data_IF_963027426715
#
_entry.id   IF_963027426715
#
_cell.length_a   1.000
_cell.length_b   1.000
_cell.length_c   1.000
_cell.angle_alpha   90.00
_cell.angle_beta   90.00
_cell.angle_gamma   90.00
#
_symmetry.space_group_name_H-M   'P 1'
#
loop_
_entity.id
_entity.type
_entity.pdbx_description
1 polymer ?
#
# COMPACT_ATOMS: atom_id res chain seq x y z
N UNK A 1 -62.36 -95.03 -18.22
CA UNK A 1 -60.41 -95.01 -18.01
C UNK A 1 -60.39 -93.43 -18.39
N UNK A 2 -59.59 -92.99 -17.18
CA UNK A 2 -58.78 -91.81 -17.65
C UNK A 2 -57.66 -91.72 -18.21
N UNK A 3 -56.95 -90.95 -19.50
CA UNK A 3 -56.07 -91.14 -20.10
C UNK A 3 -55.56 -89.14 -19.41
N UNK A 4 -53.81 -89.52 -18.26
CA UNK A 4 -53.66 -88.43 -18.65
C UNK A 4 -52.37 -88.00 -19.65
N UNK A 5 -52.45 -86.53 -19.48
CA UNK A 5 -51.03 -86.56 -19.99
C UNK A 5 -50.27 -84.91 -19.10
N UNK A 6 -49.23 -84.94 -18.47
CA UNK A 6 -48.10 -84.29 -18.81
C UNK A 6 -48.35 -83.04 -17.85
N UNK A 7 -47.34 -83.14 -17.03
CA UNK A 7 -47.23 -81.62 -16.33
C UNK A 7 -45.16 -81.47 -16.50
N UNK A 8 -45.12 -79.89 -16.60
CA UNK A 8 -43.60 -79.62 -17.11
C UNK A 8 -43.92 -78.54 -15.90
N UNK A 9 -42.60 -78.51 -15.23
CA UNK A 9 -42.17 -77.58 -14.16
C UNK A 9 -41.46 -76.75 -14.47
N UNK A 10 -42.28 -75.31 -14.56
CA UNK A 10 -41.37 -73.95 -14.82
C UNK A 10 -40.37 -73.49 -14.03
N UNK A 11 -39.33 -73.16 -14.66
CA UNK A 11 -37.92 -72.72 -13.40
C UNK A 11 -38.51 -71.12 -12.68
N UNK A 12 -38.27 -71.08 -11.91
CA UNK A 12 -38.66 -69.81 -11.50
C UNK A 12 -37.43 -68.80 -11.60
N UNK A 13 -37.95 -67.40 -12.48
CA UNK A 13 -36.96 -66.67 -12.95
C UNK A 13 -36.24 -65.36 -11.37
N UNK A 14 -34.80 -65.31 -11.32
CA UNK A 14 -34.57 -64.11 -10.10
C UNK A 14 -34.50 -63.03 -10.58
N UNK A 15 -35.26 -62.72 -11.29
CA UNK A 15 -34.62 -60.93 -12.08
C UNK A 15 -34.93 -59.93 -11.69
N UNK A 16 -35.81 -59.62 -10.15
CA UNK A 16 -36.65 -58.50 -9.86
C UNK A 16 -35.59 -58.08 -8.62
N UNK A 17 -34.55 -58.49 -8.09
CA UNK A 17 -34.28 -58.00 -6.86
C UNK A 17 -33.06 -57.10 -7.27
N UNK A 18 -32.33 -57.69 -8.45
CA UNK A 18 -30.73 -57.01 -8.55
C UNK A 18 -31.22 -55.27 -9.18
N UNK A 19 -32.41 -54.89 -9.85
CA UNK A 19 -32.22 -54.12 -10.68
C UNK A 19 -32.54 -52.55 -8.76
N UNK A 20 -33.55 -53.24 -8.11
CA UNK A 20 -34.17 -52.12 -7.21
C UNK A 20 -32.47 -51.67 -6.46
N UNK A 21 -31.93 -52.33 -6.26
CA UNK A 21 -30.24 -52.49 -5.41
C UNK A 21 -29.75 -51.69 -6.17
N UNK A 22 -29.30 -51.57 -7.07
CA UNK A 22 -28.52 -50.60 -8.15
C UNK A 22 -29.09 -49.06 -8.51
N UNK A 23 -30.59 -49.21 -8.75
CA UNK A 23 -31.52 -47.96 -8.39
C UNK A 23 -31.12 -47.22 -7.27
N UNK A 24 -30.85 -47.90 -5.52
CA UNK A 24 -30.80 -47.19 -4.19
C UNK A 24 -29.44 -47.02 -4.07
N UNK A 25 -28.45 -47.72 -4.92
CA UNK A 25 -27.17 -47.84 -4.69
C UNK A 25 -26.65 -45.89 -5.47
N UNK A 26 -27.26 -45.80 -6.81
CA UNK A 26 -27.42 -44.46 -7.12
C UNK A 26 -27.56 -43.27 -6.75
N UNK A 27 -28.51 -43.82 -5.97
CA UNK A 27 -29.05 -42.29 -5.17
C UNK A 27 -28.73 -42.12 -3.96
N UNK A 28 -27.93 -43.22 -3.64
CA UNK A 28 -27.09 -42.86 -2.42
C UNK A 28 -25.79 -41.95 -2.91
N UNK A 29 -25.66 -42.29 -3.83
CA UNK A 29 -24.09 -41.67 -4.41
C UNK A 29 -24.14 -40.75 -4.67
N UNK A 30 -25.88 -40.11 -5.56
CA UNK A 30 -25.83 -38.88 -6.02
C UNK A 30 -26.08 -37.47 -4.74
N UNK A 31 -26.53 -38.30 -3.57
CA UNK A 31 -27.13 -37.65 -2.28
C UNK A 31 -25.71 -37.22 -1.46
N UNK A 32 -24.68 -38.37 -1.63
CA UNK A 32 -23.46 -38.17 -1.28
C UNK A 32 -22.51 -36.78 -1.82
N UNK A 33 -22.82 -36.92 -3.17
CA UNK A 33 -22.23 -35.89 -4.26
C UNK A 33 -22.69 -34.84 -4.19
N UNK A 34 -23.85 -34.49 -3.93
CA UNK A 34 -24.07 -33.18 -3.28
C UNK A 34 -24.27 -32.74 -2.36
N UNK A 35 -24.09 -33.30 -0.91
CA UNK A 35 -24.03 -32.94 0.21
C UNK A 35 -22.45 -32.61 0.07
N UNK A 36 -21.33 -33.51 -0.56
CA UNK A 36 -20.05 -32.84 -0.50
C UNK A 36 -19.69 -32.00 -1.56
N UNK A 37 -20.54 -31.58 -2.34
CA UNK A 37 -20.74 -30.23 -2.99
C UNK A 37 -20.88 -29.23 -1.91
N UNK A 38 -22.29 -29.24 -1.62
CA UNK A 38 -22.87 -28.44 -0.27
C UNK A 38 -21.98 -27.56 0.54
N UNK A 39 -21.19 -28.90 1.26
CA UNK A 39 -19.96 -28.61 1.91
C UNK A 39 -19.01 -27.49 1.43
N UNK A 40 -18.50 -28.01 0.39
CA UNK A 40 -17.21 -27.11 -0.26
C UNK A 40 -17.62 -25.79 -0.78
N UNK A 41 -19.04 -25.94 -1.13
CA UNK A 41 -19.56 -24.19 -1.59
C UNK A 41 -19.81 -23.36 -0.19
N UNK A 42 -20.20 -24.12 0.75
CA UNK A 42 -20.57 -23.56 1.81
C UNK A 42 -19.39 -22.98 3.09
N UNK A 43 -18.22 -23.64 2.40
CA UNK A 43 -16.80 -23.29 3.05
C UNK A 43 -16.12 -22.72 2.19
N UNK A 44 -16.23 -22.15 0.90
CA UNK A 44 -16.55 -20.82 0.16
C UNK A 44 -16.46 -19.89 1.27
N UNK A 45 -17.48 -20.00 1.54
CA UNK A 45 -18.60 -18.58 2.56
C UNK A 45 -17.73 -18.21 4.07
N UNK A 46 -17.05 -19.70 4.39
CA UNK A 46 -16.28 -18.99 5.61
C UNK A 46 -14.65 -18.75 5.54
N UNK A 47 -14.54 -17.35 4.95
CA UNK A 47 -13.34 -16.41 4.86
C UNK A 47 -13.15 -16.64 6.10
N UNK A 48 -11.58 -17.42 6.41
CA UNK A 48 -10.57 -17.39 7.13
C UNK A 48 -10.60 -15.84 8.19
N UNK A 49 -11.45 -15.75 9.25
CA UNK A 49 -11.56 -15.07 9.80
C UNK A 49 -9.80 -14.71 10.12
N UNK A 50 -9.47 -13.86 9.83
CA UNK A 50 -8.45 -12.71 10.31
C UNK A 50 -8.30 -11.96 11.25
N UNK A 51 -8.23 -13.18 12.47
CA UNK A 51 -8.51 -12.79 14.07
C UNK A 51 -6.57 -12.04 14.03
N UNK A 52 -7.27 -10.70 14.38
CA UNK A 52 -5.73 -9.68 14.73
C UNK A 52 -4.44 -9.81 13.69
N UNK A 53 -4.84 -9.20 12.26
CA UNK A 53 -3.72 -8.55 11.59
C UNK A 53 -3.63 -7.09 12.63
N UNK A 54 -2.56 -6.68 12.82
CA UNK A 54 -2.45 -5.49 13.38
C UNK A 54 -2.27 -4.56 11.95
N UNK A 55 -2.79 -3.47 11.77
CA UNK A 55 -3.18 -2.54 10.84
C UNK A 55 -1.61 -2.17 9.98
N UNK A 56 -2.43 -2.26 8.88
CA UNK A 56 -1.08 -1.98 8.01
C UNK A 56 -1.21 -0.70 7.56
N UNK A 57 -2.62 0.03 7.82
CA UNK A 57 -2.36 1.54 7.54
C UNK A 57 -1.78 2.06 8.67
N UNK A 58 -1.43 3.57 8.31
CA UNK A 58 -0.98 4.47 9.15
C UNK A 58 -1.66 5.93 9.06
N UNK A 59 -1.80 6.23 10.25
CA UNK A 59 -2.50 7.59 10.55
C UNK A 59 -1.27 8.70 11.07
N UNK A 60 -0.60 9.60 10.33
CA UNK A 60 0.18 10.64 11.23
C UNK A 60 -0.33 12.23 11.01
N UNK A 61 -0.59 12.24 12.75
CA UNK A 61 -0.47 13.70 12.83
C UNK A 61 0.42 14.51 13.09
N UNK A 62 0.95 15.44 12.72
CA UNK A 62 1.88 16.17 12.92
C UNK A 62 1.56 17.53 14.49
N UNK A 63 2.20 17.38 15.32
CA UNK A 63 1.26 18.14 16.53
C UNK A 63 1.67 19.65 15.68
N UNK A 64 0.70 20.60 16.31
CA UNK A 64 0.75 21.93 15.45
C UNK A 64 0.99 23.25 16.89
N UNK A 65 2.06 22.69 18.13
CA UNK A 65 2.19 23.21 19.05
C UNK A 65 3.35 23.41 19.84
N UNK A 66 4.34 24.00 19.35
CA UNK A 66 5.23 24.46 20.26
C UNK A 66 4.97 24.59 21.99
N UNK A 67 5.55 24.29 22.96
CA UNK A 67 5.17 24.79 24.44
C UNK A 67 3.86 24.33 25.07
N UNK A 68 4.64 23.77 26.63
CA UNK A 68 3.96 23.66 27.13
C UNK A 68 3.42 22.12 27.51
N UNK A 69 4.32 21.64 28.84
CA UNK A 69 4.01 20.66 29.80
C UNK A 69 2.27 20.35 29.89
N UNK A 70 1.19 19.63 30.09
CA UNK A 70 0.77 18.85 30.86
C UNK A 70 -0.29 18.07 30.45
N UNK A 71 0.21 16.68 30.71
CA UNK A 71 -0.80 15.76 30.50
C UNK A 71 -0.67 14.79 31.72
N UNK A 72 -1.67 15.38 32.92
CA UNK A 72 -1.60 14.47 34.21
C UNK A 72 -1.76 12.99 34.39
N UNK A 73 -1.07 12.16 34.89
CA UNK A 73 -1.16 10.73 35.07
C UNK A 73 -1.30 10.59 36.30
N UNK A 74 -2.41 10.39 36.81
CA UNK A 74 -2.65 9.35 38.06
C UNK A 74 -1.61 8.42 38.65
N UNK A 75 -1.01 8.85 39.90
CA UNK A 75 -0.38 7.72 40.84
C UNK A 75 -0.33 6.77 40.78
N UNK A 76 0.83 5.72 40.31
CA UNK A 76 0.68 4.27 41.51
C UNK A 76 2.16 4.48 40.96
N UNK A 77 2.78 3.90 42.00
CA UNK A 77 3.93 4.09 42.44
C UNK A 77 5.01 3.28 42.54
N UNK A 78 6.04 2.59 41.84
CA UNK A 78 7.15 1.76 42.51
C UNK A 78 8.54 2.17 42.32
N UNK A 79 9.16 3.03 43.23
CA UNK A 79 10.86 2.99 43.12
C UNK A 79 11.77 2.45 42.84
N UNK A 80 12.61 2.53 41.52
CA UNK A 80 13.75 1.71 40.95
C UNK A 80 14.70 2.31 40.00
N UNK A 81 15.39 3.35 40.45
CA UNK A 81 16.58 3.92 39.76
C UNK A 81 17.17 3.58 38.22
N UNK A 82 17.45 4.53 37.93
CA UNK A 82 18.33 5.05 37.16
C UNK A 82 18.55 4.21 35.38
N UNK A 83 18.29 5.19 34.25
CA UNK A 83 19.23 5.18 33.45
C UNK A 83 17.99 5.33 32.33
N UNK A 84 18.48 7.21 31.96
CA UNK A 84 17.63 7.56 31.32
C UNK A 84 17.65 7.38 29.45
N UNK A 85 17.41 6.10 28.90
CA UNK A 85 17.53 6.32 27.59
C UNK A 85 15.97 6.69 27.12
N UNK A 86 16.15 7.89 26.68
CA UNK A 86 14.97 7.95 25.28
C UNK A 86 14.81 6.92 24.79
N UNK A 87 13.28 6.18 25.25
CA UNK A 87 12.67 4.93 24.28
C UNK A 87 12.43 5.49 23.16
N UNK A 88 13.29 5.35 22.05
CA UNK A 88 13.35 5.35 20.79
C UNK A 88 12.26 4.69 20.47
N UNK A 89 11.23 4.90 19.73
CA UNK A 89 10.08 4.13 19.27
C UNK A 89 10.78 3.25 18.35
N UNK A 90 10.80 1.91 18.85
CA UNK A 90 10.99 0.58 17.67
C UNK A 90 10.56 0.88 16.26
N UNK A 91 10.99 1.61 15.06
CA UNK A 91 10.98 1.54 13.86
C UNK A 91 11.22 0.27 12.99
N UNK A 92 10.35 0.06 12.43
CA UNK A 92 9.90 -1.18 11.42
C UNK A 92 11.43 -1.33 10.38
N UNK A 93 12.29 -2.26 9.96
CA UNK A 93 13.01 -2.30 9.31
C UNK A 93 12.95 -2.65 8.54
N UNK A 94 13.01 -2.50 7.12
CA UNK A 94 12.72 -2.67 5.43
C UNK A 94 14.07 -2.33 4.73
N UNK A 95 14.12 -2.97 3.60
CA UNK A 95 15.10 -2.49 2.72
C UNK A 95 14.83 -0.53 2.08
N UNK A 96 13.35 -0.71 1.77
CA UNK A 96 12.93 0.43 0.96
C UNK A 96 11.14 0.63 1.49
N UNK A 97 11.21 1.87 1.89
CA UNK A 97 9.41 2.70 1.85
C UNK A 97 9.41 2.86 0.82
N UNK A 98 8.31 2.49 -0.60
CA UNK A 98 7.82 3.14 -1.28
C UNK A 98 6.26 3.80 -1.10
N UNK A 99 6.89 4.91 -1.57
CA UNK A 99 5.20 5.96 -1.00
C UNK A 99 4.68 6.52 -2.83
N UNK A 100 3.52 5.88 -2.94
CA UNK A 100 2.26 6.06 -4.24
C UNK A 100 1.85 7.17 -3.97
N UNK A 101 2.33 8.37 -4.41
CA UNK A 101 1.40 10.03 -4.25
C UNK A 101 0.12 9.42 -4.73
N UNK A 102 -1.35 9.73 -4.20
CA UNK A 102 -2.46 9.47 -4.88
C UNK A 102 -3.08 10.46 -4.17
N UNK A 103 -4.33 11.20 -4.81
CA UNK A 103 -5.45 11.83 -4.77
C UNK A 103 -7.08 11.40 -4.47
N UNK A 104 -7.71 12.13 -4.25
CA UNK A 104 -8.92 12.18 -4.11
C UNK A 104 -9.69 11.66 -5.37
N UNK A 105 -9.22 12.08 -6.53
CA UNK A 105 -9.49 11.67 -7.70
C UNK A 105 -8.99 10.80 -8.55
N UNK A 106 -8.42 10.27 -7.68
CA UNK A 106 -7.45 8.91 -8.19
C UNK A 106 -7.88 7.22 -8.34
N UNK A 107 -9.04 7.14 -7.37
CA UNK A 107 -9.96 5.97 -6.70
C UNK A 107 -9.65 4.89 -8.05
N UNK A 108 -10.04 5.48 -9.22
CA UNK A 108 -9.64 4.74 -10.43
C UNK A 108 -8.37 4.26 -10.56
N UNK A 109 -7.29 5.03 -10.37
CA UNK A 109 -6.08 4.58 -10.76
C UNK A 109 -5.28 3.66 -9.41
N UNK A 110 -6.06 4.00 -8.33
CA UNK A 110 -5.67 2.90 -7.09
C UNK A 110 -6.24 1.33 -7.25
N UNK A 111 -7.37 1.40 -7.88
CA UNK A 111 -8.06 0.49 -8.55
C UNK A 111 -6.88 -0.56 -9.47
N UNK A 112 -6.39 0.68 -10.12
CA UNK A 112 -5.94 -0.33 -11.73
C UNK A 112 -4.15 -0.64 -10.95
N UNK A 113 -3.84 -0.16 -10.35
CA UNK A 113 -2.67 -0.47 -9.06
C UNK A 113 -2.57 -1.53 -8.66
N UNK A 114 -3.84 -1.65 -7.87
CA UNK A 114 -4.52 -2.89 -7.30
C UNK A 114 -5.05 -4.60 -8.26
N UNK A 115 -4.84 -4.38 -9.02
CA UNK A 115 -4.99 -5.14 -10.64
C UNK A 115 -4.13 -5.64 -11.27
N UNK A 116 -3.06 -5.18 -11.08
CA UNK A 116 -1.89 -4.91 -11.61
C UNK A 116 -0.15 -5.13 -10.93
N UNK A 117 0.13 -4.47 -10.14
CA UNK A 117 1.66 -4.12 -9.54
C UNK A 117 1.55 -4.26 -8.14
N UNK A 118 0.22 -3.67 -7.55
CA UNK A 118 0.21 -3.82 -6.03
C UNK A 118 -0.99 -4.34 -5.26
N UNK A 119 -0.50 -5.70 -5.15
CA UNK A 119 -1.83 -6.53 -4.46
C UNK A 119 -3.04 -6.02 -3.52
N UNK A 120 -4.19 -6.19 -3.67
CA UNK A 120 -5.35 -5.61 -3.22
C UNK A 120 -5.44 -6.87 -1.68
N UNK A 121 -5.28 -7.40 -1.49
CA UNK A 121 -5.41 -8.30 -0.47
C UNK A 121 -4.36 -7.98 0.41
N UNK A 122 -4.52 -8.38 1.60
CA UNK A 122 -3.42 -8.21 2.84
C UNK A 122 -2.15 -9.32 2.33
N UNK A 123 -2.63 -10.89 2.75
CA UNK A 123 -1.62 -11.72 2.10
C UNK A 123 -0.87 -11.62 1.06
N UNK A 124 -1.25 -10.71 -0.70
CA UNK A 124 -0.57 -10.93 -1.62
C UNK A 124 0.10 -9.81 -1.57
N UNK A 125 -0.14 -8.66 -0.72
CA UNK A 125 0.76 -7.43 -0.07
C UNK A 125 1.88 -7.87 1.19
N UNK A 126 1.52 -8.85 1.94
CA UNK A 126 2.72 -9.37 2.60
C UNK A 126 3.27 -10.00 1.38
N UNK A 127 3.24 -10.85 0.98
CA UNK A 127 4.29 -11.73 -0.30
C UNK A 127 5.19 -10.77 -0.92
N UNK A 128 4.64 -9.88 -1.45
CA UNK A 128 5.27 -8.77 -2.13
C UNK A 128 6.23 -7.86 -1.43
N UNK A 129 5.61 -7.32 -0.11
CA UNK A 129 6.82 -6.69 0.55
C UNK A 129 7.98 -7.92 1.62
N UNK A 130 7.73 -9.33 1.55
CA UNK A 130 8.43 -10.25 2.12
C UNK A 130 9.66 -10.62 1.00
N UNK A 131 9.20 -10.38 -0.34
CA UNK A 131 9.94 -10.80 -1.14
C UNK A 131 11.00 -9.71 -2.02
N UNK A 132 10.53 -8.88 -1.67
CA UNK A 132 10.90 -7.56 -2.74
C UNK A 132 11.75 -6.71 -1.52
N UNK A 133 11.75 -7.00 -0.07
CA UNK A 133 12.04 -5.96 1.04
C UNK A 133 11.72 -4.54 1.21
N UNK A 134 10.46 -4.63 0.36
CA UNK A 134 10.21 -2.74 -0.04
C UNK A 134 8.84 -2.92 0.98
N UNK A 135 8.47 -1.60 1.44
CA UNK A 135 6.70 -1.63 1.88
C UNK A 135 6.33 -0.68 1.37
N UNK A 136 5.00 -0.68 0.89
CA UNK A 136 4.07 -0.20 -0.04
C UNK A 136 2.83 0.62 0.14
N UNK A 137 2.96 2.08 0.10
CA UNK A 137 1.77 2.40 1.04
C UNK A 137 0.97 3.38 -0.17
N UNK A 138 -0.17 3.78 -0.15
CA UNK A 138 -0.78 4.64 -0.89
C UNK A 138 -0.68 5.97 0.18
N UNK A 139 0.00 7.10 -0.30
CA UNK A 139 0.53 8.28 0.49
C UNK A 139 -1.32 9.33 0.11
N UNK A 140 -1.76 9.95 0.89
CA UNK A 140 -3.00 10.59 0.49
C UNK A 140 -3.17 11.39 1.99
N UNK A 141 -3.47 12.93 1.40
CA UNK A 141 -3.89 13.74 2.96
C UNK A 141 -4.82 13.57 2.98
N UNK A 142 -6.02 14.92 3.25
CA UNK A 142 -7.19 15.00 3.93
C UNK A 142 -8.23 16.12 3.11
N UNK A 143 -8.97 15.63 3.54
CA UNK A 143 -10.13 17.00 2.13
C UNK A 143 -11.35 17.46 3.72
N UNK A 144 -11.63 18.85 3.66
CA UNK A 144 -13.08 19.09 4.77
C UNK A 144 -14.01 18.41 3.52
N UNK A 145 -14.11 17.74 2.41
CA UNK A 145 -15.16 17.17 1.99
C UNK A 145 -15.49 16.24 2.85
N UNK A 146 -16.92 15.84 3.45
CA UNK A 146 -17.01 15.52 4.41
C UNK A 146 -17.32 13.63 3.25
N UNK A 147 -18.30 13.62 2.21
CA UNK A 147 -18.33 12.59 1.29
C UNK A 147 -16.99 12.01 0.37
N UNK A 148 -16.02 13.12 0.53
CA UNK A 148 -14.32 12.34 -0.06
C UNK A 148 -14.03 11.90 1.10
N UNK A 149 -13.63 11.91 2.09
CA UNK A 149 -13.48 11.70 2.94
C UNK A 149 -14.04 10.39 3.88
N UNK A 150 -15.56 10.20 3.64
CA UNK A 150 -15.95 8.77 4.13
C UNK A 150 -15.75 7.77 3.01
N UNK A 151 -16.06 8.01 1.56
CA UNK A 151 -15.43 7.09 0.50
C UNK A 151 -13.74 6.59 0.80
N UNK A 152 -13.23 7.45 1.45
CA UNK A 152 -11.48 7.22 1.73
C UNK A 152 -11.92 6.10 2.93
N UNK A 153 -12.45 6.86 3.76
CA UNK A 153 -11.99 5.58 5.06
C UNK A 153 -12.87 4.21 4.67
N UNK A 154 -13.83 4.30 3.55
CA UNK A 154 -14.37 3.13 3.71
C UNK A 154 -13.25 2.08 2.76
N UNK A 155 -12.29 2.72 1.88
CA UNK A 155 -11.58 2.29 0.88
C UNK A 155 -10.45 1.64 2.22
N UNK A 156 -10.15 2.37 3.05
CA UNK A 156 -9.06 2.18 3.98
C UNK A 156 -9.39 1.00 4.79
N UNK A 157 -10.78 1.17 5.30
CA UNK A 157 -10.99 0.35 6.39
C UNK A 157 -11.37 -1.53 5.43
N UNK A 158 -11.25 -1.32 3.73
CA UNK A 158 -11.49 -2.47 3.10
C UNK A 158 -9.73 -3.15 2.29
N UNK A 159 -8.83 -1.91 2.33
CA UNK A 159 -7.54 -2.64 1.70
C UNK A 159 -6.43 -2.47 2.64
N UNK A 160 -6.66 -1.58 3.89
CA UNK A 160 -5.74 -1.58 4.78
C UNK A 160 -4.07 -1.29 3.98
N UNK A 161 -3.92 -0.46 3.21
CA UNK A 161 -2.94 -0.20 2.45
C UNK A 161 -2.30 1.08 2.48
N UNK A 162 -3.01 2.45 3.27
CA UNK A 162 -2.68 3.67 3.28
C UNK A 162 -1.34 3.95 4.25
N UNK A 163 -1.08 5.46 3.79
CA UNK A 163 -0.43 6.12 5.18
C UNK A 163 -1.19 7.33 4.27
N UNK A 164 -1.91 7.99 5.66
CA UNK A 164 -2.72 9.06 5.69
C UNK A 164 -1.99 10.23 6.75
N UNK A 165 -2.06 11.64 5.87
CA UNK A 165 -1.06 12.28 6.15
C UNK A 165 -1.87 13.89 6.60
N UNK A 166 -1.74 14.52 7.79
CA UNK A 166 -2.58 15.22 8.20
C UNK A 166 -1.94 16.59 7.65
N UNK A 167 -2.49 16.72 5.62
CA UNK A 167 -2.02 17.86 5.21
C UNK A 167 -3.38 17.89 3.96
N UNK A 168 -3.93 19.13 3.72
CA UNK A 168 -5.38 19.26 2.84
C UNK A 168 -4.76 18.95 1.41
N UNK A 169 -4.83 17.97 1.10
CA UNK A 169 -4.58 17.69 -0.42
C UNK A 169 -4.94 18.93 -1.16
N UNK A 170 -4.14 19.67 -1.90
CA UNK A 170 -4.07 20.38 -2.54
C UNK A 170 -3.10 20.58 -3.99
N UNK A 171 -2.97 20.64 -5.08
CA UNK A 171 -2.11 20.99 -5.97
C UNK A 171 -0.68 21.64 -5.89
N UNK A 172 -1.57 23.04 -5.65
CA UNK A 172 0.02 23.98 -4.97
C UNK A 172 0.71 23.15 -3.20
N UNK A 173 -0.28 22.64 -2.91
CA UNK A 173 0.77 21.49 -1.65
C UNK A 173 1.36 20.66 -1.76
N UNK A 174 1.91 19.92 -3.61
CA UNK A 174 2.20 18.09 -3.43
C UNK A 174 3.96 18.57 -3.00
N UNK A 175 4.39 19.70 -3.02
CA UNK A 175 6.05 19.48 -1.70
C UNK A 175 5.14 19.13 -1.24
N UNK A 176 4.69 19.93 0.05
CA UNK A 176 4.46 19.99 1.14
C UNK A 176 3.96 18.74 1.61
N UNK A 177 3.08 17.90 0.72
CA UNK A 177 3.03 16.15 0.83
C UNK A 177 3.71 15.40 1.03
N UNK A 178 4.60 15.72 -0.20
CA UNK A 178 6.28 14.82 -0.44
C UNK A 178 6.84 15.32 0.73
N UNK A 179 7.08 16.59 1.35
CA UNK A 179 8.33 16.45 2.90
C UNK A 179 7.48 15.64 3.82
N UNK A 180 6.05 16.27 3.69
CA UNK A 180 5.35 15.04 4.99
C UNK A 180 5.68 13.41 4.87
N UNK A 181 5.41 13.10 3.37
CA UNK A 181 5.63 11.84 3.30
C UNK A 181 7.10 11.28 4.03
N UNK A 182 8.41 11.96 3.19
CA UNK A 182 9.22 11.63 3.76
C UNK A 182 9.58 11.64 5.41
N UNK A 183 8.82 12.61 6.00
CA UNK A 183 8.91 12.84 7.38
C UNK A 183 8.28 11.35 8.23
N UNK A 184 6.80 11.70 8.10
CA UNK A 184 6.00 10.51 8.39
C UNK A 184 7.10 8.71 7.92
N UNK A 185 7.09 8.37 7.04
CA UNK A 185 7.91 7.52 6.28
C UNK A 185 9.39 7.21 7.27
N UNK A 186 9.94 7.90 7.75
CA UNK A 186 11.51 8.22 8.43
C UNK A 186 10.90 8.03 9.95
N UNK A 187 10.41 8.69 10.46
CA UNK A 187 9.65 7.91 11.44
C UNK A 187 9.37 6.87 12.07
N UNK A 188 8.69 6.65 10.79
CA UNK A 188 7.81 4.79 11.32
C UNK A 188 8.98 3.75 10.94
N UNK A 189 9.42 3.71 9.63
CA UNK A 189 10.35 2.72 9.24
C UNK A 189 11.91 3.04 8.87
N UNK A 190 12.91 2.06 9.56
CA UNK A 190 14.06 2.09 9.61
C UNK A 190 14.63 1.88 8.42
N UNK A 191 14.76 2.59 7.28
CA UNK A 191 14.62 2.12 5.64
C UNK A 191 16.22 2.56 5.33
N UNK A 192 16.37 1.57 3.98
CA UNK A 192 17.94 2.44 3.79
C UNK A 192 17.04 3.16 2.46
N UNK A 193 16.22 3.08 1.43
CA UNK A 193 15.76 4.13 0.97
C UNK A 193 14.22 4.31 0.87
N UNK A 194 14.23 5.71 1.11
CA UNK A 194 12.61 6.18 0.70
C UNK A 194 12.46 6.77 -0.55
N UNK A 195 11.11 6.11 -1.15
CA UNK A 195 10.83 5.82 -2.72
C UNK A 195 9.46 7.20 -2.78
N UNK A 196 9.68 7.94 -3.39
CA UNK A 196 8.14 8.08 -3.89
C UNK A 196 7.96 7.71 -5.31
N UNK A 197 6.34 7.33 -5.51
CA UNK A 197 6.00 7.13 -6.52
C UNK A 197 4.72 7.77 -7.41
N UNK A 198 4.40 7.95 -8.67
CA UNK A 198 3.03 8.59 -8.48
C UNK A 198 1.76 7.08 -9.04
N UNK A 199 0.90 7.67 -8.79
CA UNK A 199 -0.15 7.05 -8.91
C UNK A 199 -0.47 6.29 -10.56
N UNK A 200 0.11 6.84 -11.60
CA UNK A 200 -0.28 6.56 -12.67
C UNK A 200 1.09 5.94 -13.42
N UNK A 201 1.75 5.79 -12.97
CA UNK A 201 3.04 4.50 -13.39
C UNK A 201 2.82 3.20 -13.09
N UNK A 202 3.35 2.35 -13.91
CA UNK A 202 3.95 0.81 -14.36
C UNK A 202 4.88 0.54 -13.65
N UNK A 203 5.08 0.04 -12.01
CA UNK A 203 6.21 -0.20 -11.67
C UNK A 203 6.48 -1.99 -11.45
N UNK A 204 7.86 -2.10 -11.89
CA UNK A 204 8.18 -3.61 -11.55
C UNK A 204 9.02 -3.54 -10.03
N UNK A 205 8.42 -4.24 -8.72
CA UNK A 205 8.83 -4.27 -7.71
C UNK A 205 10.10 -4.92 -7.52
N UNK A 206 10.33 -6.08 -8.13
CA UNK A 206 11.24 -6.84 -8.15
C UNK A 206 13.30 -6.25 -8.91
N UNK A 207 12.82 -5.17 -9.99
CA UNK A 207 13.54 -4.63 -10.24
C UNK A 207 13.92 -3.38 -9.65
N UNK A 208 12.80 -2.75 -8.81
CA UNK A 208 13.11 -1.46 -7.99
C UNK A 208 13.78 -2.44 -6.66
N UNK A 209 13.97 -3.13 -6.29
CA UNK A 209 14.62 -3.51 -4.59
C UNK A 209 16.06 -4.29 -5.30
N UNK A 210 16.28 -4.86 -6.29
CA UNK A 210 17.23 -5.66 -6.81
C UNK A 210 18.39 -3.71 -7.14
N UNK A 211 17.74 -2.72 -7.76
CA UNK A 211 18.43 -1.44 -7.64
C UNK A 211 18.52 -0.80 -6.45
N UNK A 212 18.25 -1.26 -5.57
CA UNK A 212 17.96 -0.45 -4.23
C UNK A 212 19.35 -0.62 -3.15
N UNK A 213 19.79 -2.10 -3.26
CA UNK A 213 20.78 -2.92 -2.97
C UNK A 213 22.04 -2.95 -3.17
N UNK A 214 21.62 -2.56 -4.82
CA UNK A 214 22.90 -2.42 -5.40
C UNK A 214 24.12 -1.46 -4.73
N UNK A 215 25.23 -2.06 -4.46
CA UNK A 215 26.03 -1.57 -4.13
C UNK A 215 26.90 -0.15 -4.24
N UNK A 216 27.15 0.88 -3.34
CA UNK A 216 27.39 2.24 -3.85
C UNK A 216 28.78 2.86 -2.90
N UNK A 217 29.40 3.62 -3.65
CA UNK A 217 30.47 3.88 -2.94
C UNK A 217 30.29 4.93 -2.02
N UNK A 218 29.53 6.06 -2.08
CA UNK A 218 28.49 7.03 -0.92
C UNK A 218 27.23 6.46 -0.35
N UNK A 219 27.05 6.73 0.71
CA UNK A 219 25.96 6.51 1.58
C UNK A 219 24.81 7.72 1.33
N UNK A 220 25.08 8.78 0.99
CA UNK A 220 24.26 9.83 0.18
C UNK A 220 23.69 9.41 -1.48
N UNK A 221 22.80 9.00 -1.70
CA UNK A 221 22.24 8.22 -2.69
C UNK A 221 20.87 9.19 -3.29
N UNK A 222 20.72 9.72 -4.49
CA UNK A 222 20.02 10.22 -4.90
C UNK A 222 19.62 9.68 -6.50
N UNK A 223 18.60 8.87 -6.40
CA UNK A 223 18.03 7.97 -7.55
C UNK A 223 17.22 8.07 -8.40
N UNK A 224 17.18 8.31 -9.42
CA UNK A 224 15.62 8.54 -10.58
C UNK A 224 16.19 9.06 -12.26
N UNK A 225 15.49 8.95 -12.66
CA UNK A 225 16.03 9.56 -14.33
C UNK A 225 16.08 10.95 -14.26
N UNK A 226 17.64 11.16 -13.82
CA UNK A 226 18.21 12.56 -13.23
C UNK A 226 18.19 13.84 -14.97
N UNK A 227 17.19 14.71 -14.64
CA UNK A 227 17.44 15.50 -15.83
C UNK A 227 17.63 17.01 -15.76
N UNK A 228 18.18 17.57 -16.57
CA UNK A 228 18.15 19.65 -16.31
C UNK A 228 17.25 20.12 -18.01
N UNK A 229 17.23 21.33 -17.57
CA UNK A 229 16.28 22.05 -18.43
C UNK A 229 16.50 23.35 -18.22
N UNK A 230 15.55 24.52 -19.17
CA UNK A 230 15.97 25.65 -18.74
C UNK A 230 14.85 26.18 -17.73
N UNK A 231 15.23 26.76 -16.91
CA UNK A 231 14.02 27.53 -16.39
C UNK A 231 12.68 28.68 -16.78
N UNK A 232 11.26 28.23 -16.88
CA UNK A 232 10.40 28.32 -17.47
C UNK A 232 9.43 29.88 -16.59
N UNK A 233 10.41 30.95 -17.27
CA UNK A 233 10.32 32.10 -16.49
C UNK A 233 8.82 33.38 -17.71
N UNK A 234 8.01 32.44 -18.48
CA UNK A 234 6.70 32.89 -19.01
C UNK A 234 6.05 32.48 -18.21
N UNK A 235 4.56 33.39 -17.93
CA UNK A 235 4.23 33.23 -16.96
C UNK A 235 2.76 32.26 -18.30
N UNK A 236 2.99 32.12 -19.36
CA UNK A 236 1.88 31.38 -19.90
C UNK A 236 2.18 30.24 -20.10
N UNK A 237 3.52 29.76 -20.11
CA UNK A 237 3.91 28.42 -19.63
C UNK A 237 3.40 27.66 -18.54
N UNK A 238 3.02 26.62 -18.62
CA UNK A 238 2.44 25.35 -17.28
C UNK A 238 3.55 25.83 -16.09
N UNK A 239 4.57 25.67 -16.45
CA UNK A 239 5.94 25.49 -15.93
C UNK A 239 6.71 26.70 -14.75
N UNK A 240 5.86 28.17 -15.27
CA UNK A 240 6.14 29.09 -14.89
C UNK A 240 6.47 29.41 -13.32
N UNK A 241 8.12 29.77 -13.37
CA UNK A 241 8.56 29.31 -11.79
C UNK A 241 8.43 31.44 -11.98
N UNK A 242 7.68 31.74 -10.70
CA UNK A 242 7.59 33.48 -10.19
C UNK A 242 8.64 33.77 -9.56
N UNK A 243 9.65 32.06 -9.15
CA UNK A 243 11.09 33.22 -8.53
C UNK A 243 11.89 32.57 -9.20
N UNK A 244 11.77 32.16 -10.73
CA UNK A 244 12.84 32.01 -11.80
C UNK A 244 13.81 32.83 -11.55
N UNK A 245 14.29 33.77 -11.33
CA UNK A 245 15.11 34.89 -10.78
C UNK A 245 16.33 34.30 -10.22
N UNK A 246 15.99 33.45 -9.03
CA UNK A 246 16.40 33.06 -7.87
C UNK A 246 17.52 31.96 -8.66
N UNK A 247 16.63 30.77 -9.30
CA UNK A 247 16.83 29.74 -9.66
C UNK A 247 18.17 29.74 -10.65
N UNK A 248 18.27 30.58 -11.92
CA UNK A 248 19.17 30.91 -12.88
C UNK A 248 18.26 31.05 -14.47
N UNK A 249 18.84 30.40 -15.41
CA UNK A 249 18.54 29.99 -16.54
C UNK A 249 17.91 28.28 -17.04
N UNK A 250 18.92 27.65 -15.51
CA UNK A 250 18.20 26.33 -15.42
C UNK A 250 18.26 25.48 -14.21
N UNK A 251 17.36 24.74 -13.87
CA UNK A 251 17.45 23.75 -13.29
C UNK A 251 18.19 23.12 -12.57
N UNK A 252 18.79 23.51 -11.39
CA UNK A 252 19.71 22.29 -10.82
C UNK A 252 19.29 20.80 -11.57
N UNK A 253 20.59 19.71 -11.44
CA UNK A 253 20.09 18.26 -12.02
C UNK A 253 18.93 17.55 -10.81
N UNK A 254 18.30 16.89 -11.22
CA UNK A 254 16.99 16.41 -10.47
C UNK A 254 16.21 15.59 -11.05
N UNK A 255 15.83 14.58 -10.05
CA UNK A 255 14.63 13.02 -11.10
C UNK A 255 13.83 13.64 -11.62
N UNK A 256 13.37 12.92 -12.84
CA UNK A 256 12.29 12.77 -13.20
C UNK A 256 11.10 12.38 -12.16
N UNK A 257 9.94 13.44 -12.03
CA UNK A 257 8.66 13.28 -10.85
C UNK A 257 8.28 11.76 -10.36
N UNK A 258 7.83 11.30 -11.82
CA UNK A 258 6.98 9.77 -11.52
C UNK A 258 7.83 8.78 -10.56
N UNK A 259 9.21 8.30 -10.34
CA UNK A 259 9.99 8.41 -9.39
C UNK A 259 10.80 8.23 -8.92
N UNK A 260 11.41 8.50 -7.91
CA UNK A 260 12.38 8.88 -7.51
C UNK A 260 12.84 8.13 -5.78
N UNK A 261 14.26 7.62 -5.97
CA UNK A 261 14.62 7.12 -4.51
C UNK A 261 15.91 8.06 -3.76
N UNK A 262 15.39 8.38 -2.37
CA UNK A 262 16.50 8.59 -1.29
C UNK A 262 16.81 8.11 -1.05
N UNK A 263 18.40 7.95 -0.14
CA UNK A 263 18.73 6.96 1.14
C UNK A 263 18.15 7.92 2.46
N UNK A 264 18.60 6.57 3.41
CA UNK A 264 18.31 7.11 4.91
C UNK A 264 19.22 8.25 4.75
N UNK A 265 20.06 8.86 4.97
CA UNK A 265 21.13 9.69 4.79
C UNK A 265 20.51 11.26 4.56
N UNK A 266 20.20 10.65 3.25
CA UNK A 266 19.35 12.39 2.51
C UNK A 266 18.38 12.74 2.89
N UNK A 267 17.12 11.79 3.28
CA UNK A 267 15.82 11.89 4.14
C UNK A 267 16.34 12.24 5.42
N UNK A 268 17.01 11.66 6.39
CA UNK A 268 17.52 12.45 7.45
C UNK A 268 18.29 13.64 7.56
N UNK A 269 19.08 14.14 6.68
CA UNK A 269 19.09 15.54 6.45
C UNK A 269 18.46 16.27 5.89
N UNK A 270 17.19 15.51 5.27
CA UNK A 270 15.93 16.54 4.80
C UNK A 270 14.87 17.05 6.07
N UNK A 271 14.66 15.43 7.30
CA UNK A 271 14.02 15.60 8.18
C UNK A 271 13.98 16.55 9.22
N UNK A 272 15.93 17.25 9.23
CA UNK A 272 16.24 17.65 10.21
C UNK A 272 16.18 19.16 9.97
N UNK A 273 16.10 19.66 8.46
CA UNK A 273 15.86 20.63 8.12
C UNK A 273 14.33 21.52 8.93
N UNK A 274 14.55 22.78 9.68
CA UNK A 274 13.82 23.29 10.27
C UNK A 274 12.74 23.86 9.61
N UNK A 275 11.35 24.26 10.45
CA UNK A 275 10.38 24.81 9.36
C UNK A 275 10.71 25.91 8.43
N UNK A 276 11.86 27.15 8.86
CA UNK A 276 12.18 28.49 7.90
C UNK A 276 12.62 27.79 6.70
N UNK A 277 13.38 27.00 6.91
CA UNK A 277 14.46 26.23 5.67
C UNK A 277 14.01 25.36 4.67
N UNK A 278 12.47 24.90 5.30
CA UNK A 278 11.65 24.04 4.63
C UNK A 278 11.49 25.01 3.64
N UNK A 279 10.74 26.25 3.41
CA UNK A 279 10.73 27.20 2.15
C UNK A 279 12.05 26.59 1.37
N UNK A 280 13.11 26.36 1.78
CA UNK A 280 14.36 26.38 0.72
C UNK A 280 14.35 24.85 -0.29
N UNK A 281 13.73 24.31 0.72
CA UNK A 281 13.71 22.58 0.53
C UNK A 281 12.31 22.34 -0.40
N UNK A 282 11.32 23.07 -0.53
CA UNK A 282 10.17 23.48 -0.84
C UNK A 282 10.80 24.09 -1.77
N UNK A 283 11.48 24.87 -2.42
CA UNK A 283 12.00 25.56 -3.64
C UNK A 283 12.99 24.26 -4.24
N UNK A 284 13.59 23.81 -3.52
CA UNK A 284 14.74 22.57 -4.27
C UNK A 284 13.70 21.49 -4.65
N UNK A 285 12.60 21.01 -4.23
CA UNK A 285 11.61 19.83 -4.13
C UNK A 285 10.58 20.58 -5.08
N UNK A 286 10.23 21.75 -5.21
CA UNK A 286 9.31 22.85 -6.29
C UNK A 286 9.73 23.21 -7.63
N UNK A 287 11.83 23.38 -7.86
CA UNK A 287 12.06 23.15 -8.50
C UNK A 287 12.26 21.80 -9.07
N UNK A 288 12.31 20.63 -8.84
CA UNK A 288 11.73 19.07 -8.83
C UNK A 288 10.54 18.50 -9.46
N UNK A 289 9.51 19.28 -8.83
CA UNK A 289 7.82 18.44 -8.79
C UNK A 289 6.98 19.55 -9.65
N UNK A 290 7.61 20.93 -9.80
CA UNK A 290 6.95 21.32 -11.05
C UNK A 290 7.60 20.95 -11.61
N UNK A 291 8.72 20.37 -12.04
CA UNK A 291 9.34 19.77 -13.25
C UNK A 291 8.08 18.93 -14.01
N UNK A 292 7.23 18.23 -13.76
CA UNK A 292 6.97 17.11 -14.21
C UNK A 292 5.33 16.64 -14.12
N UNK A 293 4.12 17.59 -14.30
CA UNK A 293 3.22 16.90 -14.73
C UNK A 293 1.94 17.50 -15.39
N UNK A 294 2.31 17.21 -16.83
CA UNK A 294 1.20 16.37 -17.64
C UNK A 294 1.96 16.18 -18.75
N UNK A 295 1.77 14.68 -18.93
CA UNK A 295 1.83 13.79 -19.65
C UNK A 295 0.71 12.54 -18.94
N UNK A 296 -0.05 13.16 -19.07
CA UNK A 296 -1.23 12.35 -18.86
C UNK A 296 -2.65 12.99 -18.86
#
# INVERSE_FOLDING_TARGET
MPSSPKFFPARPSSSKSRRSTVLILCLLVGLAGFFLGFLVVSKQGLGYSCKYAKPISVSVVWDRTNSGNSFSSSSDGDNGANGNSVRGQKRYKATGFVGIQTGFGSAGRRRALRQTWFPSDPQGLQRLEEATGLVFRFVIGKTSDKSKMSELRREVAKYDDFMLLDIEEEYSKLPYKTLAFFKAAYALYDADFYVKADDDIYLRPDRLSLLLVKERSHSQTYLGCMKKGPVFTDPKLKWYEPLGHLLGKEYFLHAYGPLYALSADVVASLVALRNNRQAAFVLIITAVHFLFLFFS
#
